data_IF_674307999310
#
_entry.id   IF_674307999310
#
_cell.length_a   1.000
_cell.length_b   1.000
_cell.length_c   1.000
_cell.angle_alpha   90.00
_cell.angle_beta   90.00
_cell.angle_gamma   90.00
#
_symmetry.space_group_name_H-M   'P 1'
#
loop_
_entity.id
_entity.type
_entity.pdbx_description
1 polymer ?
#
# COMPACT_ATOMS: atom_id res chain seq x y z
N UNK A 1 25.65 -82.51 38.87
CA UNK A 1 25.86 -81.18 38.13
C UNK A 1 24.82 -80.23 39.50
N UNK A 2 24.95 -79.96 40.72
CA UNK A 2 26.01 -79.65 41.19
C UNK A 2 25.88 -77.65 41.33
N UNK A 3 25.79 -76.68 41.83
CA UNK A 3 26.20 -77.09 43.54
C UNK A 3 25.76 -75.53 44.31
N UNK A 4 25.56 -75.33 45.39
CA UNK A 4 26.23 -73.84 45.92
C UNK A 4 25.37 -72.74 45.99
N UNK A 5 25.02 -72.24 47.09
CA UNK A 5 25.51 -71.38 47.89
C UNK A 5 26.42 -70.67 47.36
N UNK A 6 26.21 -69.02 48.14
CA UNK A 6 26.26 -68.73 49.69
C UNK A 6 25.79 -67.27 49.58
N UNK A 7 25.18 -66.73 50.59
CA UNK A 7 25.80 -65.37 51.48
C UNK A 7 25.47 -63.97 50.65
N UNK A 8 25.15 -62.98 51.63
CA UNK A 8 25.39 -62.81 52.64
C UNK A 8 23.74 -61.24 53.16
N UNK A 9 23.68 -61.33 54.08
CA UNK A 9 23.31 -59.89 54.70
C UNK A 9 24.24 -58.95 55.12
N UNK A 10 23.86 -57.64 55.33
CA UNK A 10 25.05 -57.22 56.03
C UNK A 10 24.31 -55.12 55.35
N UNK A 11 23.99 -54.52 56.18
CA UNK A 11 24.01 -53.70 56.83
C UNK A 11 24.16 -52.53 55.81
N UNK A 12 23.95 -51.35 56.15
CA UNK A 12 23.41 -49.59 56.19
C UNK A 12 24.80 -48.91 55.74
N UNK A 13 24.42 -48.25 54.66
CA UNK A 13 25.72 -46.95 54.82
C UNK A 13 24.98 -45.96 54.11
N UNK A 14 24.93 -44.70 55.36
CA UNK A 14 24.74 -43.33 55.33
C UNK A 14 25.87 -42.88 54.22
N UNK A 15 25.38 -42.36 53.23
CA UNK A 15 26.58 -41.30 52.72
C UNK A 15 25.87 -40.30 51.86
N UNK A 16 26.41 -39.49 51.27
CA UNK A 16 26.13 -37.86 50.33
C UNK A 16 25.10 -37.95 49.52
N UNK A 17 25.26 -36.01 49.65
CA UNK A 17 24.45 -35.32 49.16
C UNK A 17 24.56 -35.35 47.58
N UNK A 18 23.38 -34.66 46.79
CA UNK A 18 23.34 -34.49 45.67
C UNK A 18 24.08 -33.16 45.85
N UNK A 19 25.61 -33.23 45.48
CA UNK A 19 26.36 -32.02 45.27
C UNK A 19 25.39 -30.48 44.77
N UNK A 20 24.80 -29.62 44.67
CA UNK A 20 24.86 -28.30 43.99
C UNK A 20 26.29 -27.96 43.93
N UNK A 21 26.71 -28.15 42.39
CA UNK A 21 27.35 -27.38 41.83
C UNK A 21 27.79 -26.18 41.86
N UNK A 22 29.10 -25.40 41.76
CA UNK A 22 29.02 -24.67 42.56
C UNK A 22 28.33 -22.97 41.36
N UNK A 23 27.75 -22.22 42.14
CA UNK A 23 26.94 -21.11 41.28
C UNK A 23 27.94 -21.02 39.93
N UNK A 24 27.58 -20.71 38.78
CA UNK A 24 28.05 -20.34 37.79
C UNK A 24 28.02 -18.87 38.06
N UNK A 25 29.45 -18.16 38.02
CA UNK A 25 29.77 -16.66 38.27
C UNK A 25 29.02 -15.97 36.93
N UNK A 26 28.45 -15.51 37.54
CA UNK A 26 27.19 -14.05 36.38
C UNK A 26 28.40 -13.82 35.68
N UNK A 27 28.71 -13.99 34.61
CA UNK A 27 28.68 -13.72 32.97
C UNK A 27 29.20 -11.95 33.52
N UNK A 28 29.83 -11.21 32.51
CA UNK A 28 29.34 -9.83 32.82
C UNK A 28 28.04 -9.67 32.16
N UNK A 29 27.29 -8.73 32.72
CA UNK A 29 26.13 -8.32 31.91
C UNK A 29 26.07 -8.33 30.45
N UNK A 30 25.77 -9.05 29.72
CA UNK A 30 25.81 -8.30 28.29
C UNK A 30 25.82 -7.23 28.23
N UNK A 31 26.28 -6.39 27.65
CA UNK A 31 25.59 -4.66 27.16
C UNK A 31 24.12 -4.97 26.42
N UNK A 32 23.62 -4.30 27.56
CA UNK A 32 22.00 -3.85 26.98
C UNK A 32 22.34 -2.93 25.58
N UNK A 33 21.96 -3.75 24.55
CA UNK A 33 21.89 -2.90 23.51
C UNK A 33 20.93 -1.95 23.55
N UNK A 34 21.28 -0.32 23.56
CA UNK A 34 20.55 0.78 23.42
C UNK A 34 19.37 0.29 23.09
N UNK A 35 18.41 0.61 23.79
CA UNK A 35 16.82 0.61 23.59
C UNK A 35 16.80 1.35 21.73
N UNK A 36 16.22 0.43 21.18
CA UNK A 36 16.06 0.49 19.83
C UNK A 36 14.78 2.18 19.69
N UNK A 37 15.42 2.76 19.07
CA UNK A 37 14.38 4.14 18.91
C UNK A 37 12.97 4.02 18.75
N UNK A 38 11.81 4.24 19.28
CA UNK A 38 10.44 4.06 19.02
C UNK A 38 10.21 3.75 17.42
N UNK A 39 9.21 3.10 17.51
CA UNK A 39 8.95 3.24 15.53
C UNK A 39 9.67 2.85 14.49
N UNK A 40 11.24 2.30 14.61
CA UNK A 40 12.55 1.91 14.10
C UNK A 40 11.87 0.34 13.83
N UNK A 41 12.06 -0.13 12.80
CA UNK A 41 11.91 -1.29 12.79
C UNK A 41 13.92 -2.12 13.19
N UNK A 42 13.68 -3.47 13.54
CA UNK A 42 14.77 -3.92 14.38
C UNK A 42 15.64 -3.93 13.20
N UNK A 43 17.21 -3.76 13.85
CA UNK A 43 18.29 -3.94 13.05
C UNK A 43 18.54 -5.39 11.83
N UNK A 44 17.86 -6.25 12.60
CA UNK A 44 17.92 -7.33 11.92
C UNK A 44 17.37 -7.32 10.44
N UNK A 45 16.78 -6.81 10.66
CA UNK A 45 15.87 -6.60 9.28
C UNK A 45 16.26 -5.34 8.41
N UNK A 46 17.43 -4.86 8.67
CA UNK A 46 17.62 -3.88 7.86
C UNK A 46 17.50 -3.71 5.94
N UNK A 47 18.39 -4.83 5.66
CA UNK A 47 18.97 -5.39 4.59
C UNK A 47 17.12 -5.61 3.90
N UNK A 48 16.66 -5.80 4.44
CA UNK A 48 14.71 -5.72 3.63
C UNK A 48 14.42 -4.45 3.53
N UNK A 49 14.56 -3.66 5.00
CA UNK A 49 14.26 -2.47 4.90
C UNK A 49 14.76 -1.57 3.05
N UNK A 50 16.07 -1.52 3.70
CA UNK A 50 16.71 -0.62 2.88
C UNK A 50 16.86 -1.30 0.91
N UNK A 51 16.95 -2.34 0.86
CA UNK A 51 16.88 -3.22 -0.57
C UNK A 51 15.33 -2.65 -1.25
N UNK A 52 14.26 -2.90 -0.20
CA UNK A 52 13.28 -2.28 -0.49
C UNK A 52 12.77 -1.02 -0.88
N UNK A 53 13.26 0.08 0.02
CA UNK A 53 13.53 0.93 0.18
C UNK A 53 13.82 1.71 -1.57
N UNK A 54 15.36 1.18 -1.54
CA UNK A 54 15.94 1.73 -2.94
C UNK A 54 14.72 1.24 -4.50
N UNK A 55 14.45 -0.17 -4.35
CA UNK A 55 13.80 -0.49 -5.27
C UNK A 55 12.76 0.10 -5.49
N UNK A 56 11.73 0.67 -4.42
CA UNK A 56 10.02 1.55 -4.62
C UNK A 56 11.10 2.78 -4.78
N UNK A 57 12.04 3.34 -5.09
CA UNK A 57 12.41 5.00 -5.02
C UNK A 57 13.29 5.06 -6.76
N UNK A 58 13.49 3.87 -7.14
CA UNK A 58 14.30 3.39 -8.73
C UNK A 58 12.97 3.39 -9.43
N UNK A 59 12.00 2.37 -9.12
CA UNK A 59 10.69 2.42 -10.15
C UNK A 59 10.05 3.75 -9.59
N UNK A 60 10.08 4.73 -8.59
CA UNK A 60 9.55 6.10 -8.85
C UNK A 60 10.39 6.81 -9.75
N UNK A 61 10.93 6.71 -9.58
CA UNK A 61 12.30 7.65 -10.36
C UNK A 61 11.90 6.86 -11.94
N UNK A 62 11.66 5.90 -12.32
CA UNK A 62 11.72 5.69 -14.07
C UNK A 62 10.05 5.70 -14.58
N UNK A 63 9.38 5.96 -13.12
CA UNK A 63 7.90 6.61 -13.85
C UNK A 63 8.24 7.98 -14.23
N UNK A 64 8.80 8.66 -12.83
CA UNK A 64 8.72 10.23 -13.32
C UNK A 64 9.18 10.55 -14.87
N UNK A 65 10.22 9.84 -14.82
CA UNK A 65 11.25 9.83 -16.61
C UNK A 65 10.56 9.88 -17.15
N UNK A 66 9.73 8.77 -17.58
CA UNK A 66 8.86 8.55 -18.18
C UNK A 66 7.46 9.58 -18.43
N UNK A 67 6.72 9.98 -17.58
CA UNK A 67 6.13 10.88 -17.01
C UNK A 67 6.63 12.32 -17.87
N UNK A 68 7.96 12.49 -17.50
CA UNK A 68 8.70 13.96 -17.73
C UNK A 68 8.75 13.95 -19.21
N UNK A 69 10.02 12.72 -19.91
CA UNK A 69 9.31 12.26 -21.22
C UNK A 69 8.22 12.44 -22.22
N UNK A 70 7.34 12.15 -21.87
CA UNK A 70 5.68 12.30 -22.41
C UNK A 70 5.31 13.85 -22.48
N UNK A 71 5.72 14.13 -21.07
CA UNK A 71 5.72 15.93 -21.30
C UNK A 71 6.65 16.95 -22.16
N UNK A 72 7.70 16.67 -22.58
CA UNK A 72 8.43 17.29 -23.63
C UNK A 72 7.81 16.75 -24.67
N UNK A 73 7.66 15.57 -25.01
CA UNK A 73 7.36 15.01 -26.62
C UNK A 73 6.34 15.86 -26.93
N UNK A 74 5.41 16.18 -26.12
CA UNK A 74 3.66 16.30 -25.83
C UNK A 74 4.01 18.32 -26.48
N UNK A 75 5.03 18.62 -25.72
CA UNK A 75 5.84 20.35 -25.50
C UNK A 75 4.56 20.94 -24.38
N UNK A 76 4.00 20.19 -23.45
CA UNK A 76 3.37 20.96 -22.44
C UNK A 76 4.39 22.08 -21.78
N UNK A 77 3.97 23.25 -21.29
CA UNK A 77 4.20 24.16 -20.44
C UNK A 77 4.17 23.67 -19.20
N UNK A 78 5.44 24.40 -18.02
CA UNK A 78 5.65 23.80 -16.97
C UNK A 78 3.94 24.22 -15.90
N UNK A 79 3.67 25.68 -16.47
CA UNK A 79 2.38 25.84 -16.11
C UNK A 79 1.08 25.44 -16.22
N UNK A 80 0.76 24.84 -17.41
CA UNK A 80 -0.39 23.76 -17.82
C UNK A 80 0.03 22.73 -17.36
N UNK A 81 1.14 21.70 -16.69
CA UNK A 81 1.35 20.77 -16.01
C UNK A 81 0.63 21.26 -14.22
N UNK A 82 1.77 22.25 -13.56
CA UNK A 82 0.91 22.36 -12.48
C UNK A 82 -0.56 22.65 -11.99
N UNK A 83 -0.89 23.27 -12.92
CA UNK A 83 -2.82 23.34 -13.14
C UNK A 83 -3.20 22.37 -13.54
N UNK A 84 -2.78 21.30 -14.23
CA UNK A 84 -3.19 19.78 -14.13
C UNK A 84 -2.96 18.79 -13.28
N UNK A 85 -1.64 19.05 -12.40
CA UNK A 85 -1.57 17.89 -11.33
C UNK A 85 -2.68 18.35 -10.61
N UNK A 86 -2.95 19.90 -9.94
CA UNK A 86 -3.65 20.51 -8.78
C UNK A 86 -5.03 20.25 -9.72
N UNK A 87 -5.56 20.76 -10.71
CA UNK A 87 -6.91 20.37 -10.66
C UNK A 87 -7.44 19.72 -11.95
N UNK A 88 -8.53 18.84 -11.49
CA UNK A 88 -9.30 18.21 -12.96
C UNK A 88 -10.00 19.46 -13.72
N UNK A 89 -9.48 19.69 -14.94
CA UNK A 89 -9.84 20.48 -15.84
C UNK A 89 -10.22 19.60 -16.65
N UNK A 90 -11.40 19.15 -17.42
CA UNK A 90 -11.65 18.93 -18.95
C UNK A 90 -10.61 18.70 -20.08
N UNK A 91 -10.12 20.79 -20.02
CA UNK A 91 -10.01 21.13 -20.81
C UNK A 91 -7.91 20.95 -21.28
N UNK A 92 -7.94 20.80 -19.64
CA UNK A 92 -6.41 20.47 -19.64
C UNK A 92 -6.06 19.22 -19.38
N UNK A 93 -7.06 18.04 -19.47
CA UNK A 93 -6.94 16.62 -19.54
C UNK A 93 -5.51 16.24 -20.55
N UNK A 94 -4.40 15.89 -19.56
CA UNK A 94 -3.18 15.63 -19.77
C UNK A 94 -3.20 14.46 -20.48
N UNK A 95 -3.18 14.41 -21.23
CA UNK A 95 -3.27 12.49 -21.93
C UNK A 95 -1.84 12.45 -21.64
N UNK A 96 -1.03 12.68 -21.44
CA UNK A 96 0.06 12.46 -20.40
C UNK A 96 0.34 10.87 -19.76
N UNK A 97 -0.48 10.97 -18.50
CA UNK A 97 -0.32 10.38 -17.30
C UNK A 97 -1.84 10.51 -16.51
N UNK A 98 -2.36 9.62 -16.39
CA UNK A 98 -3.39 8.86 -14.74
C UNK A 98 -3.13 10.35 -13.89
N UNK A 99 -3.76 10.75 -13.17
CA UNK A 99 -3.85 11.54 -11.94
C UNK A 99 -3.08 10.20 -10.77
N UNK A 100 -3.92 9.09 -10.96
CA UNK A 100 -3.18 7.97 -10.36
C UNK A 100 -1.74 7.63 -10.32
N UNK A 101 -1.52 7.71 -11.68
CA UNK A 101 0.53 7.55 -11.79
C UNK A 101 0.98 8.25 -11.30
N UNK A 102 0.51 9.77 -11.16
CA UNK A 102 1.16 10.73 -9.87
C UNK A 102 1.65 10.56 -8.56
N UNK A 103 0.16 10.23 -8.33
CA UNK A 103 0.06 9.56 -6.71
C UNK A 103 1.02 8.42 -6.50
N UNK A 104 0.78 7.46 -7.12
CA UNK A 104 1.76 6.16 -7.11
C UNK A 104 2.61 6.57 -6.97
N UNK A 105 3.58 7.09 -8.39
CA UNK A 105 4.68 7.30 -7.88
C UNK A 105 5.36 8.39 -6.69
N UNK A 106 4.56 9.45 -6.21
CA UNK A 106 4.67 9.78 -5.03
C UNK A 106 4.63 8.59 -4.17
N UNK A 107 3.93 8.29 -3.96
CA UNK A 107 3.93 7.17 -3.15
C UNK A 107 4.98 6.38 -2.58
N UNK A 108 5.22 5.96 -3.90
CA UNK A 108 6.47 5.11 -4.05
C UNK A 108 7.79 5.47 -3.40
N UNK A 109 7.71 6.93 -3.94
CA UNK A 109 9.31 7.84 -3.63
C UNK A 109 9.04 8.37 -2.09
N UNK A 110 7.83 8.59 -1.48
CA UNK A 110 7.97 8.69 0.28
C UNK A 110 8.12 7.76 1.06
N UNK A 111 7.23 6.16 0.28
CA UNK A 111 6.99 4.84 1.03
C UNK A 111 8.64 4.35 1.08
N UNK A 112 9.28 4.06 0.41
CA UNK A 112 10.67 4.06 -0.35
C UNK A 112 11.56 4.80 0.62
N UNK A 113 11.33 5.88 0.97
CA UNK A 113 12.25 7.27 1.69
C UNK A 113 12.18 6.56 3.07
N UNK A 114 10.82 6.57 3.52
CA UNK A 114 10.46 5.88 5.12
C UNK A 114 11.17 4.52 5.34
N UNK A 115 11.05 3.40 4.23
CA UNK A 115 11.73 2.67 4.12
C UNK A 115 13.24 2.70 4.51
N UNK A 116 13.98 3.26 4.07
CA UNK A 116 15.32 3.49 3.95
C UNK A 116 15.60 4.11 5.16
N UNK A 117 14.77 4.66 5.75
CA UNK A 117 14.56 5.00 7.41
C UNK A 117 14.59 4.19 8.53
N UNK A 118 13.88 3.18 8.04
CA UNK A 118 13.47 1.83 8.95
C UNK A 118 11.98 2.06 9.10
N UNK A 119 11.47 2.90 9.12
CA UNK A 119 9.99 3.10 9.82
C UNK A 119 9.06 1.87 9.39
N UNK A 120 8.67 1.76 10.82
CA UNK A 120 8.16 0.02 11.08
C UNK A 120 6.19 0.51 10.45
N UNK A 121 6.06 1.66 10.18
CA UNK A 121 4.82 1.90 9.38
C UNK A 121 5.26 2.23 7.92
N UNK A 122 6.20 1.90 7.43
CA UNK A 122 6.32 1.81 5.90
C UNK A 122 6.18 0.45 5.57
N UNK A 123 6.21 -1.04 6.13
CA UNK A 123 6.00 -1.43 5.71
C UNK A 123 4.68 -1.99 5.12
N UNK A 124 3.87 -1.54 5.83
CA UNK A 124 2.52 -1.70 5.11
C UNK A 124 2.07 -0.93 3.56
N UNK A 125 2.57 0.03 4.20
CA UNK A 125 2.73 1.11 3.05
C UNK A 125 3.09 0.01 1.55
N UNK A 126 4.71 -0.17 1.92
CA UNK A 126 5.77 -0.49 0.66
C UNK A 126 4.91 -2.01 0.47
N UNK A 127 4.44 -2.82 1.21
CA UNK A 127 3.68 -4.01 0.57
C UNK A 127 2.39 -3.64 -0.28
N UNK A 128 1.74 -2.66 0.36
CA UNK A 128 0.67 -2.35 -0.67
C UNK A 128 0.62 -2.07 -2.21
N UNK A 129 1.79 -0.86 -1.86
CA UNK A 129 2.40 -0.23 -2.93
C UNK A 129 3.20 -1.43 -4.31
N UNK A 130 4.18 -2.60 -3.11
CA UNK A 130 4.63 -3.77 -4.71
C UNK A 130 3.61 -4.52 -4.35
N UNK A 131 2.34 -4.64 -4.29
CA UNK A 131 1.58 -5.85 -4.79
C UNK A 131 0.83 -5.37 -6.30
N UNK A 132 -0.07 -3.51 -5.75
CA UNK A 132 -0.24 -2.95 -6.71
C UNK A 132 0.92 -2.88 -8.36
N UNK A 133 2.17 -2.61 -7.78
CA UNK A 133 3.42 -2.48 -8.87
C UNK A 133 3.31 -3.85 -9.39
N UNK A 134 3.03 -5.26 -8.83
CA UNK A 134 3.02 -6.14 -9.05
C UNK A 134 1.84 -6.44 -10.31
N UNK A 135 1.13 -5.77 -9.88
CA UNK A 135 -0.28 -6.32 -11.23
C UNK A 135 -0.23 -5.39 -11.96
N UNK A 136 0.72 -3.83 -11.65
CA UNK A 136 0.78 -3.62 -13.01
C UNK A 136 2.06 -3.49 -13.76
N UNK A 137 2.88 -4.41 -13.43
CA UNK A 137 4.01 -5.23 -13.97
C UNK A 137 3.90 -6.41 -14.75
N UNK A 138 2.77 -7.19 -13.91
CA UNK A 138 2.05 -8.28 -14.13
C UNK A 138 1.30 -8.36 -15.75
N UNK A 139 -0.06 -7.09 -15.84
CA UNK A 139 -0.85 -6.56 -16.81
C UNK A 139 0.38 -6.61 -18.28
N UNK A 140 1.28 -5.13 -18.14
CA UNK A 140 2.29 -5.05 -18.88
C UNK A 140 3.59 -6.53 -19.33
N UNK A 141 4.09 -7.32 -19.14
CA UNK A 141 4.40 -8.63 -19.16
C UNK A 141 3.44 -9.75 -19.79
N UNK A 142 1.91 -9.50 -19.40
CA UNK A 142 0.85 -10.47 -19.67
C UNK A 142 0.97 -10.22 -21.63
N UNK A 143 0.73 -8.72 -22.00
CA UNK A 143 0.31 -7.97 -22.81
C UNK A 143 1.25 -8.93 -23.86
N UNK A 144 2.56 -9.17 -23.40
CA UNK A 144 4.05 -9.42 -24.77
C UNK A 144 3.22 -11.02 -25.27
N UNK A 145 2.17 -11.83 -24.62
CA UNK A 145 1.96 -12.77 -24.80
C UNK A 145 1.07 -12.46 -26.46
N UNK A 146 0.15 -11.54 -26.56
CA UNK A 146 -0.75 -11.01 -27.84
C UNK A 146 0.32 -10.61 -28.32
N UNK A 147 0.11 -10.68 -30.08
CA UNK A 147 0.89 -10.26 -31.24
C UNK A 147 0.95 -8.91 -31.21
N UNK A 148 -0.35 -8.34 -31.45
CA UNK A 148 -0.94 -6.40 -31.64
C UNK A 148 0.06 -6.13 -30.65
N UNK A 149 0.09 -6.05 -29.51
CA UNK A 149 0.43 -5.65 -28.51
C UNK A 149 2.76 -5.13 -28.52
N UNK A 150 3.23 -6.56 -28.78
CA UNK A 150 4.35 -6.82 -28.91
C UNK A 150 4.91 -5.93 -30.35
N UNK A 151 3.95 -6.27 -31.45
CA UNK A 151 3.83 -5.15 -32.53
C UNK A 151 4.03 -3.87 -32.45
N UNK A 152 3.00 -3.34 -31.51
CA UNK A 152 2.80 -2.11 -31.09
C UNK A 152 4.24 -1.58 -30.75
N UNK A 153 4.70 -2.21 -29.51
CA UNK A 153 5.39 -1.99 -28.28
C UNK A 153 6.90 -1.84 -29.28
N UNK A 154 7.31 -2.74 -29.59
CA UNK A 154 8.90 -3.04 -30.33
C UNK A 154 9.06 -1.83 -31.85
N UNK A 155 7.45 -1.52 -32.32
CA UNK A 155 7.47 -0.72 -32.97
C UNK A 155 7.91 0.92 -33.13
N UNK A 156 7.43 0.97 -31.86
CA UNK A 156 7.35 2.21 -31.25
C UNK A 156 9.38 2.24 -30.43
N UNK A 157 9.88 3.56 -30.76
CA UNK A 157 11.35 4.25 -30.90
C UNK A 157 11.15 3.79 -29.38
N UNK A 158 10.71 3.82 -28.10
CA UNK A 158 11.31 3.37 -26.85
C UNK A 158 10.50 2.02 -26.35
N UNK A 159 9.55 1.12 -27.04
CA UNK A 159 8.71 0.57 -26.51
C UNK A 159 9.94 -0.59 -25.98
N UNK A 160 11.03 -0.82 -25.81
CA UNK A 160 11.87 -1.57 -26.13
C UNK A 160 12.56 -1.25 -24.12
N UNK A 161 12.48 -0.08 -23.99
CA UNK A 161 13.15 0.23 -22.37
C UNK A 161 11.70 0.30 -21.71
N UNK A 162 10.35 0.65 -22.19
CA UNK A 162 9.36 0.73 -21.65
C UNK A 162 9.32 -1.02 -20.88
N UNK A 163 9.11 -1.75 -22.20
CA UNK A 163 8.70 -3.11 -21.41
C UNK A 163 9.76 -3.83 -20.31
N UNK A 164 11.28 -3.02 -20.45
CA UNK A 164 12.40 -3.73 -19.70
C UNK A 164 12.03 -2.81 -18.05
N UNK A 165 11.61 -1.29 -18.35
CA UNK A 165 11.37 -1.27 -17.20
C UNK A 165 9.93 -1.81 -16.61
N UNK A 166 9.12 -1.81 -17.15
CA UNK A 166 8.11 -3.23 -16.16
C UNK A 166 8.57 -4.23 -15.83
N UNK A 167 9.18 -4.85 -16.77
CA UNK A 167 9.77 -6.51 -16.38
C UNK A 167 10.93 -6.01 -14.94
N UNK A 168 11.29 -4.77 -14.73
CA UNK A 168 12.00 -4.40 -13.45
C UNK A 168 11.29 -4.20 -12.54
N UNK A 169 10.04 -3.33 -12.84
CA UNK A 169 8.82 -3.39 -12.10
C UNK A 169 8.47 -4.47 -11.63
N UNK A 170 7.96 -5.59 -12.47
CA UNK A 170 7.59 -6.86 -11.23
C UNK A 170 8.50 -7.26 -10.52
N UNK A 171 9.98 -7.80 -10.87
CA UNK A 171 10.86 -8.20 -10.49
C UNK A 171 11.17 -7.27 -8.30
N UNK A 172 10.88 -6.04 -9.19
CA UNK A 172 11.40 -5.17 -7.81
C UNK A 172 10.09 -5.76 -6.86
N UNK A 173 8.88 -5.15 -7.29
CA UNK A 173 7.78 -5.96 -6.85
C UNK A 173 7.62 -7.11 -6.16
N UNK A 174 8.20 -8.02 -6.75
CA UNK A 174 8.23 -9.51 -5.90
C UNK A 174 9.29 -9.64 -4.95
N UNK A 175 10.17 -9.04 -5.47
CA UNK A 175 11.42 -8.58 -4.31
C UNK A 175 11.09 -8.14 -3.28
N UNK A 176 10.43 -6.94 -3.20
CA UNK A 176 10.14 -6.28 -1.70
C UNK A 176 8.80 -6.76 -1.59
N UNK A 177 7.92 -7.52 -1.72
CA UNK A 177 6.82 -8.49 -0.92
C UNK A 177 7.60 -9.76 -0.62
N UNK A 178 8.44 -10.55 -1.10
CA UNK A 178 9.06 -11.59 -0.79
C UNK A 178 10.14 -11.07 0.80
N UNK A 179 10.90 -9.95 0.87
CA UNK A 179 11.33 -9.35 1.63
C UNK A 179 10.84 -9.36 2.89
N UNK A 180 9.68 -8.38 2.93
CA UNK A 180 8.75 -7.44 3.72
C UNK A 180 7.55 -8.67 4.32
N UNK A 181 7.57 -9.21 3.90
CA UNK A 181 6.71 -10.11 4.25
C UNK A 181 7.41 -11.63 5.02
N UNK A 182 9.03 -11.47 4.94
CA UNK A 182 9.60 -12.33 5.72
C UNK A 182 10.09 -11.68 6.90
N UNK A 183 10.44 -10.59 6.61
CA UNK A 183 10.70 -9.68 7.83
C UNK A 183 9.72 -9.31 8.33
N UNK A 184 9.17 -10.26 8.86
CA UNK A 184 7.44 -10.39 9.99
C UNK A 184 8.49 -10.20 11.20
N UNK A 185 7.82 -8.74 12.04
CA UNK A 185 8.42 -8.79 13.17
C UNK A 185 6.96 -9.55 14.38
N UNK A 186 7.36 -10.97 14.21
CA UNK A 186 6.53 -11.63 15.42
C UNK A 186 6.69 -11.09 16.70
N UNK A 187 7.52 -10.17 17.43
CA UNK A 187 7.45 -10.32 18.51
C UNK A 187 7.08 -8.98 18.79
N UNK A 188 6.07 -8.07 18.09
CA UNK A 188 5.63 -6.87 18.36
C UNK A 188 4.27 -7.07 19.14
N UNK A 189 4.31 -6.45 20.51
CA UNK A 189 2.73 -6.97 20.52
C UNK A 189 1.76 -6.47 19.61
N UNK A 190 0.93 -7.46 19.58
CA UNK A 190 -0.35 -6.75 18.73
C UNK A 190 -1.14 -5.89 19.37
N UNK A 191 -0.61 -4.56 19.25
CA UNK A 191 -1.25 -3.25 19.78
C UNK A 191 -3.11 -3.58 20.43
N UNK A 192 -3.32 -3.51 21.15
CA UNK A 192 -4.85 -3.08 21.01
C UNK A 192 -5.71 -2.71 19.69
N UNK A 193 -6.70 -2.60 19.28
CA UNK A 193 -7.22 -2.38 18.55
C UNK A 193 -8.17 -1.04 19.33
N UNK A 194 -7.81 -0.02 19.08
CA UNK A 194 -8.08 1.59 19.60
C UNK A 194 -9.69 1.54 18.89
N UNK A 195 -10.97 2.46 19.69
CA UNK A 195 -12.03 2.24 18.81
C UNK A 195 -11.79 2.84 17.41
N UNK A 196 -10.59 4.24 17.69
CA UNK A 196 -10.42 4.95 16.45
C UNK A 196 -10.02 4.22 15.03
N UNK A 197 -9.11 3.19 15.84
CA UNK A 197 -8.85 2.27 14.29
C UNK A 197 -9.80 1.33 13.41
N UNK A 198 -10.91 1.08 14.21
CA UNK A 198 -11.80 0.04 13.77
C UNK A 198 -12.91 0.97 13.14
N UNK A 199 -12.39 2.66 13.50
CA UNK A 199 -13.78 3.57 12.87
C UNK A 199 -13.03 3.68 11.06
N UNK A 200 -11.40 4.12 11.36
CA UNK A 200 -10.69 4.49 10.30
C UNK A 200 -11.29 3.45 9.47
N UNK A 201 -11.27 1.61 9.77
CA UNK A 201 -11.22 0.74 8.94
C UNK A 201 -13.02 0.69 7.77
N UNK A 202 -13.55 1.03 8.58
CA UNK A 202 -15.37 1.57 8.29
C UNK A 202 -15.37 2.70 7.50
N UNK A 203 -14.61 3.61 8.00
CA UNK A 203 -14.80 5.08 6.16
C UNK A 203 -13.39 4.15 5.58
N UNK A 204 -12.62 3.60 5.56
CA UNK A 204 -11.86 2.82 4.39
C UNK A 204 -12.75 2.14 3.54
N UNK A 205 -14.04 1.66 4.22
CA UNK A 205 -14.64 0.39 3.38
C UNK A 205 -15.83 1.42 3.00
N UNK A 206 -16.23 2.45 3.76
CA UNK A 206 -17.38 3.37 3.04
C UNK A 206 -16.82 4.01 2.03
N UNK A 207 -15.50 4.79 2.31
CA UNK A 207 -15.42 5.47 0.89
C UNK A 207 -14.95 4.78 -0.60
N UNK A 208 -14.53 3.53 -0.19
CA UNK A 208 -14.48 2.24 -1.62
C UNK A 208 -15.31 2.51 -1.45
N UNK A 209 -16.80 1.88 -1.05
CA UNK A 209 -18.08 1.41 -1.43
C UNK A 209 -19.00 2.62 -2.60
N UNK A 210 -18.49 4.12 -2.00
CA UNK A 210 -19.19 5.10 -3.02
C UNK A 210 -18.49 5.56 -3.65
N UNK A 211 -17.34 5.54 -4.01
CA UNK A 211 -16.30 5.23 -5.01
C UNK A 211 -16.55 4.20 -6.19
N UNK A 212 -16.68 3.26 -5.79
CA UNK A 212 -17.25 1.88 -6.49
C UNK A 212 -18.97 1.81 -6.86
N UNK A 213 -19.19 2.63 -6.11
CA UNK A 213 -21.01 3.00 -6.84
C UNK A 213 -21.21 3.86 -7.74
N UNK A 214 -20.47 5.23 -7.67
CA UNK A 214 -20.21 6.24 -8.76
C UNK A 214 -19.37 5.46 -10.33
N UNK A 215 -18.66 5.02 -9.83
CA UNK A 215 -17.63 3.82 -11.00
C UNK A 215 -18.78 3.29 -11.72
N UNK A 216 -19.37 2.06 -10.95
CA UNK A 216 -20.60 1.21 -11.55
C UNK A 216 -21.59 2.23 -12.17
N UNK A 217 -21.68 2.98 -11.32
CA UNK A 217 -23.03 3.86 -12.47
C UNK A 217 -22.20 4.49 -14.06
N UNK A 218 -21.42 5.10 -13.65
CA UNK A 218 -20.37 5.65 -14.83
C UNK A 218 -20.48 4.58 -16.23
N UNK A 219 -20.06 3.18 -15.70
CA UNK A 219 -20.18 2.31 -16.29
C UNK A 219 -21.11 1.85 -16.92
N UNK A 220 -22.48 1.87 -16.45
CA UNK A 220 -23.68 1.90 -17.03
C UNK A 220 -24.57 2.52 -17.86
N UNK A 221 -24.20 4.00 -17.27
CA UNK A 221 -24.21 5.17 -18.39
C UNK A 221 -23.56 4.78 -19.60
N UNK A 222 -22.46 4.90 -19.46
CA UNK A 222 -21.73 4.49 -21.02
C UNK A 222 -21.86 2.90 -21.53
N UNK A 223 -22.66 2.11 -20.88
CA UNK A 223 -23.11 1.35 -21.79
C UNK A 223 -24.51 1.48 -22.44
N UNK A 224 -25.28 2.36 -21.61
CA UNK A 224 -26.61 2.97 -21.92
C UNK A 224 -26.35 3.66 -23.39
N UNK A 225 -25.03 4.53 -23.07
CA UNK A 225 -25.01 5.49 -24.61
C UNK A 225 -24.61 4.55 -25.71
N UNK A 226 -23.99 3.31 -25.48
CA UNK A 226 -23.32 2.70 -26.51
C UNK A 226 -24.11 1.78 -27.41
N UNK A 227 -25.51 1.55 -26.15
CA UNK A 227 -26.67 0.86 -27.12
C UNK A 227 -26.14 -1.01 -27.50
N UNK A 228 -27.24 -1.53 -27.57
CA UNK A 228 -26.73 -2.93 -27.55
C UNK A 228 -26.02 -3.46 -28.87
N UNK A 229 -25.80 -2.78 -29.43
CA UNK A 229 -25.17 -3.13 -30.57
C UNK A 229 -23.42 -2.56 -30.32
N UNK A 230 -22.98 -1.79 -29.11
CA UNK A 230 -22.05 -1.09 -28.90
C UNK A 230 -20.55 -1.72 -28.82
N UNK A 231 -20.39 -2.91 -29.16
CA UNK A 231 -19.18 -3.78 -28.92
C UNK A 231 -19.71 -5.02 -27.67
N UNK A 232 -18.58 -5.47 -26.70
CA UNK A 232 -18.50 -6.48 -25.59
C UNK A 232 -19.71 -6.10 -24.71
N UNK A 233 -19.31 -4.83 -24.35
CA UNK A 233 -20.89 -4.17 -23.69
C UNK A 233 -19.68 -3.59 -22.41
N UNK A 234 -20.01 -2.48 -21.77
CA UNK A 234 -19.51 -1.82 -20.68
C UNK A 234 -18.49 -2.60 -19.69
N UNK A 235 -19.09 -3.66 -19.17
CA UNK A 235 -18.44 -4.24 -18.27
C UNK A 235 -16.96 -5.46 -18.62
N UNK A 236 -17.27 -5.84 -20.07
CA UNK A 236 -16.68 -6.62 -20.23
C UNK A 236 -15.08 -6.08 -20.88
N UNK A 237 -15.59 -4.80 -21.58
CA UNK A 237 -14.32 -3.64 -21.95
C UNK A 237 -13.64 -3.77 -20.44
N UNK A 238 -14.31 -3.08 -19.38
CA UNK A 238 -13.88 -2.70 -18.51
C UNK A 238 -13.12 -3.67 -17.65
N UNK A 239 -13.70 -5.04 -17.56
CA UNK A 239 -13.04 -6.00 -16.98
C UNK A 239 -11.40 -6.98 -18.00
N UNK A 240 -11.73 -6.27 -19.53
CA UNK A 240 -10.77 -6.71 -20.45
C UNK A 240 -9.54 -5.35 -19.91
N UNK A 241 -9.47 -4.29 -19.77
CA UNK A 241 -9.17 -3.09 -19.47
C UNK A 241 -8.44 -3.61 -17.79
N UNK A 242 -8.91 -4.02 -17.59
CA UNK A 242 -8.97 -4.38 -15.80
C UNK A 242 -7.49 -5.09 -16.32
N UNK A 243 -7.38 -6.40 -16.92
CA UNK A 243 -6.29 -7.57 -16.65
C UNK A 243 -5.45 -7.19 -18.15
N UNK A 244 -6.02 -6.59 -19.35
CA UNK A 244 -4.87 -5.99 -20.23
C UNK A 244 -4.40 -4.69 -20.68
N UNK A 245 -3.52 -4.66 -21.15
CA UNK A 245 -2.99 -3.49 -21.78
C UNK A 245 -3.58 -3.48 -23.20
N UNK A 246 -4.20 -1.90 -22.98
CA UNK A 246 -5.04 -1.93 -24.53
C UNK A 246 -3.89 -1.11 -25.59
N UNK A 247 -3.45 -1.39 -26.27
CA UNK A 247 -2.44 -1.24 -26.93
C UNK A 247 -2.50 0.27 -28.12
N UNK A 248 -4.38 0.12 -28.21
CA UNK A 248 -4.64 1.52 -29.18
C UNK A 248 -4.35 2.59 -28.71
N UNK A 249 -4.46 2.95 -27.27
CA UNK A 249 -4.69 4.26 -26.84
C UNK A 249 -3.22 5.37 -26.96
N UNK A 250 -2.06 4.96 -27.32
CA UNK A 250 -1.14 5.44 -27.46
C UNK A 250 -0.12 5.89 -26.23
N UNK A 251 -0.58 5.31 -25.00
CA UNK A 251 -0.46 5.39 -24.18
C UNK A 251 0.10 3.90 -23.26
N UNK A 252 1.32 3.24 -24.63
CA UNK A 252 1.73 1.94 -24.21
C UNK A 252 2.70 2.15 -22.82
N UNK A 253 2.76 3.35 -21.90
CA UNK A 253 3.63 3.33 -21.05
C UNK A 253 2.61 3.56 -19.77
N UNK A 254 1.58 3.38 -19.71
CA UNK A 254 0.57 3.84 -18.61
C UNK A 254 -0.38 2.48 -18.35
N UNK A 255 -0.50 2.52 -17.05
CA UNK A 255 -1.36 1.23 -16.62
C UNK A 255 -2.99 1.37 -17.03
N UNK A 256 -3.29 2.66 -17.15
CA UNK A 256 -4.58 3.46 -17.39
C UNK A 256 -5.32 3.46 -15.94
N UNK A 257 -6.17 4.22 -16.39
CA UNK A 257 -7.45 4.61 -15.04
C UNK A 257 -8.22 3.44 -14.85
N UNK A 258 -8.78 2.76 -15.50
CA UNK A 258 -9.24 1.40 -15.27
C UNK A 258 -8.79 0.56 -14.47
N UNK A 259 -7.47 0.48 -14.39
CA UNK A 259 -6.60 -0.11 -13.83
C UNK A 259 -6.53 -0.22 -12.11
N UNK A 260 -6.24 1.70 -12.04
CA UNK A 260 -5.70 2.27 -10.59
C UNK A 260 -6.64 2.34 -10.05
N UNK A 261 -7.96 3.05 -10.79
CA UNK A 261 -8.85 2.97 -9.72
C UNK A 261 -9.42 1.69 -9.36
N UNK A 262 -9.89 0.55 -10.21
CA UNK A 262 -10.13 -0.56 -9.56
C UNK A 262 -9.57 -0.77 -8.34
N UNK A 263 -7.96 -0.92 -8.47
CA UNK A 263 -7.19 -1.78 -7.85
C UNK A 263 -7.26 -0.68 -6.54
N UNK A 264 -7.33 1.14 -6.29
CA UNK A 264 -7.71 1.25 -5.62
C UNK A 264 -8.91 1.02 -4.57
N UNK A 265 -10.26 0.63 -5.15
CA UNK A 265 -11.34 0.33 -4.57
C UNK A 265 -11.06 -0.98 -4.21
N UNK A 266 -10.67 -2.33 -4.49
CA UNK A 266 -10.43 -2.99 -4.40
C UNK A 266 -9.12 -2.72 -2.90
N UNK A 267 -8.20 -1.71 -2.98
CA UNK A 267 -7.24 -1.79 -1.96
C UNK A 267 -8.41 -1.09 -0.48
N UNK A 268 -9.30 -0.35 -0.79
CA UNK A 268 -10.25 0.18 0.44
C UNK A 268 -10.76 -0.65 1.34
N UNK A 269 -11.27 -1.56 0.32
CA UNK A 269 -11.79 -2.82 1.22
C UNK A 269 -10.79 -3.75 2.09
N UNK A 270 -10.22 -4.32 1.32
CA UNK A 270 -9.34 -5.03 1.71
C UNK A 270 -8.17 -4.50 3.10
N UNK A 271 -7.53 -3.54 2.77
CA UNK A 271 -7.11 -2.23 3.98
C UNK A 271 -7.92 -2.11 5.35
N UNK A 272 -9.65 -1.85 4.93
CA UNK A 272 -10.53 -2.03 5.74
C UNK A 272 -10.63 -2.77 6.61
N UNK A 273 -11.04 -3.97 6.10
CA UNK A 273 -10.90 -4.97 6.91
C UNK A 273 -9.88 -5.45 7.73
N UNK A 274 -8.67 -5.23 6.96
CA UNK A 274 -7.76 -5.65 7.63
C UNK A 274 -7.32 -4.61 8.66
N UNK A 275 -7.49 -3.37 9.20
CA UNK A 275 -7.92 -2.23 10.16
C UNK A 275 -8.70 -2.86 11.28
N UNK A 276 -10.04 -3.07 10.65
CA UNK A 276 -10.44 -3.94 11.97
C UNK A 276 -10.32 -5.26 12.38
N UNK A 277 -9.42 -6.10 11.91
CA UNK A 277 -8.90 -7.20 12.30
C UNK A 277 -7.76 -7.18 12.75
N UNK A 278 -7.35 -5.55 12.79
CA UNK A 278 -6.53 -4.96 13.74
C UNK A 278 -4.57 -5.53 13.23
N UNK A 279 -4.64 -5.38 11.69
CA UNK A 279 -3.45 -6.42 11.59
C UNK A 279 -1.87 -5.10 11.47
N UNK A 280 -0.81 -5.43 12.20
CA UNK A 280 -0.03 -4.85 12.37
C UNK A 280 0.34 -3.51 10.66
N UNK A 281 0.49 -4.20 10.11
CA UNK A 281 0.68 -3.64 8.74
C UNK A 281 -0.53 -3.07 7.95
N UNK A 282 -1.58 -3.26 8.06
CA UNK A 282 -3.10 -2.31 7.84
C UNK A 282 -3.06 -1.06 8.04
N UNK A 283 -2.55 -0.46 9.35
CA UNK A 283 -1.86 0.96 10.00
C UNK A 283 -0.86 1.75 8.11
N UNK A 284 0.22 1.20 7.97
CA UNK A 284 0.86 1.51 7.03
C UNK A 284 -0.01 1.80 5.34
N UNK A 285 -0.46 0.76 5.03
CA UNK A 285 -1.18 0.08 4.11
C UNK A 285 -2.19 1.92 4.12
N UNK A 286 -3.22 1.79 4.94
CA UNK A 286 -3.94 2.71 5.13
C UNK A 286 -3.76 4.34 4.79
N UNK A 287 -2.53 4.43 5.44
CA UNK A 287 -1.94 5.86 5.17
C UNK A 287 -1.72 6.22 3.78
N UNK A 288 -1.22 5.26 3.13
CA UNK A 288 -0.61 5.25 1.96
C UNK A 288 -2.00 5.33 0.82
N UNK A 289 -2.87 4.63 1.54
CA UNK A 289 -3.38 4.61 0.26
C UNK A 289 -4.72 5.83 0.26
N UNK A 290 -5.10 6.16 1.97
CA UNK A 290 -5.67 8.03 2.32
C UNK A 290 -4.73 8.72 2.03
N UNK A 291 -3.34 8.67 1.78
CA UNK A 291 -3.04 9.93 1.14
C UNK A 291 -2.98 9.92 -0.34
N UNK A 292 -2.85 9.03 -0.87
CA UNK A 292 -3.29 8.78 -2.67
C UNK A 292 -4.74 9.77 -2.74
N UNK A 293 -5.57 8.85 -2.02
CA UNK A 293 -7.44 9.24 -1.87
C UNK A 293 -7.29 10.99 -1.91
N UNK A 294 -6.62 11.55 -0.63
CA UNK A 294 -6.81 13.12 -0.36
C UNK A 294 -6.39 13.69 -1.66
N UNK A 295 -5.35 13.31 -2.07
CA UNK A 295 -5.01 13.93 -3.81
C UNK A 295 -5.59 13.95 -4.59
N UNK A 296 -6.32 12.59 -5.11
CA UNK A 296 -7.38 12.41 -5.83
C UNK A 296 -8.60 13.60 -5.92
N UNK A 297 -9.15 13.49 -4.54
CA UNK A 297 -10.21 14.17 -3.70
C UNK A 297 -9.75 15.61 -3.79
N UNK A 298 -8.74 15.99 -3.63
CA UNK A 298 -8.11 17.28 -3.53
C UNK A 298 -8.51 17.91 -5.32
N UNK A 299 -7.83 17.28 -6.33
CA UNK A 299 -7.91 17.79 -7.48
C UNK A 299 -9.28 17.54 -8.15
N UNK A 300 -10.23 17.18 -7.59
CA UNK A 300 -11.61 16.68 -8.08
C UNK A 300 -12.34 17.98 -7.71
N UNK A 301 -12.44 18.27 -6.50
CA UNK A 301 -12.68 19.62 -5.64
C UNK A 301 -12.10 20.90 -6.42
N UNK A 302 -10.82 20.80 -6.76
CA UNK A 302 -10.33 21.73 -7.16
C UNK A 302 -10.83 22.51 -8.67
N UNK A 303 -10.88 21.29 -9.69
CA UNK A 303 -11.83 21.63 -10.68
C UNK A 303 -13.06 21.65 -10.88
N UNK A 304 -13.83 22.16 -9.86
CA UNK A 304 -14.64 22.24 -9.88
C UNK A 304 -15.59 23.83 -10.39
N UNK A 305 -15.65 24.01 -10.99
CA UNK A 305 -16.58 25.69 -11.38
C UNK A 305 -17.33 25.87 -10.44
N UNK A 306 -16.76 26.67 -9.23
CA UNK A 306 -17.85 26.86 -8.28
C UNK A 306 -19.06 28.26 -8.21
N UNK A 307 -18.42 28.81 -9.54
CA UNK A 307 -19.58 29.90 -9.74
C UNK A 307 -20.48 29.56 -10.48
N UNK A 308 -20.37 27.68 -11.08
CA UNK A 308 -21.49 27.00 -11.83
C UNK A 308 -22.51 25.26 -10.91
N UNK A 309 -21.67 26.11 -9.55
CA UNK A 309 -22.58 25.31 -8.26
C UNK A 309 -23.94 24.70 -8.55
N UNK A 310 -24.80 26.09 -8.40
CA UNK A 310 -26.20 25.88 -8.60
C UNK A 310 -26.91 25.39 -9.53
N UNK A 311 -26.11 25.33 -10.94
CA UNK A 311 -26.21 24.55 -12.31
C UNK A 311 -26.01 23.05 -11.91
N UNK A 312 -24.98 22.66 -11.26
CA UNK A 312 -24.47 21.17 -10.83
C UNK A 312 -25.48 20.33 -10.04
N UNK A 313 -26.03 21.54 -9.00
CA UNK A 313 -27.53 20.82 -8.14
C UNK A 313 -28.93 20.65 -8.97
N UNK A 314 -28.65 21.54 -9.64
CA UNK A 314 -30.15 21.27 -11.13
C UNK A 314 -30.10 19.84 -11.08
N UNK A 315 -29.02 19.07 -11.62
CA UNK A 315 -29.13 18.16 -12.15
C UNK A 315 -28.90 17.01 -10.67
N UNK A 316 -29.66 16.68 -10.40
CA UNK A 316 -29.85 15.31 -9.17
C UNK A 316 -28.80 14.73 -8.86
N UNK A 317 -28.03 13.85 -10.06
CA UNK A 317 -27.22 12.84 -10.43
C UNK A 317 -25.79 13.68 -9.93
N UNK A 318 -25.67 14.97 -10.72
CA UNK A 318 -24.37 15.67 -10.66
C UNK A 318 -24.12 15.79 -9.47
N UNK A 319 -25.52 16.44 -9.04
CA UNK A 319 -24.95 16.78 -7.27
C UNK A 319 -25.03 15.99 -6.36
N UNK A 320 -25.75 15.13 -6.08
CA UNK A 320 -25.33 13.67 -5.38
C UNK A 320 -23.86 13.34 -5.30
N UNK A 321 -23.29 13.21 -6.85
CA UNK A 321 -21.94 12.63 -7.13
C UNK A 321 -20.84 13.88 -6.54
N UNK A 322 -21.04 15.71 -6.74
CA UNK A 322 -20.24 16.86 -5.80
C UNK A 322 -20.73 16.63 -4.80
N UNK A 323 -21.47 16.06 -4.37
CA UNK A 323 -21.74 16.15 -2.20
C UNK A 323 -21.06 14.85 -2.06
N UNK A 324 -20.87 13.56 -3.05
CA UNK A 324 -20.32 12.37 -1.87
C UNK A 324 -18.73 12.82 -1.90
N UNK A 325 -18.09 13.57 -3.23
CA UNK A 325 -16.65 13.98 -3.37
C UNK A 325 -16.52 14.83 -1.99
N UNK A 326 -16.92 15.82 -1.73
CA UNK A 326 -16.87 16.46 -0.20
C UNK A 326 -17.07 15.40 1.15
N UNK A 327 -18.06 14.40 0.99
CA UNK A 327 -18.24 13.66 2.22
C UNK A 327 -16.71 12.51 1.90
N UNK A 328 -17.07 12.20 1.19
CA UNK A 328 -15.61 11.34 0.96
C UNK A 328 -13.92 12.02 1.30
N UNK A 329 -13.92 13.38 0.66
CA UNK A 329 -12.51 14.01 1.40
C UNK A 329 -12.73 13.72 2.51
N UNK A 330 -13.47 14.44 3.50
CA UNK A 330 -14.35 14.76 4.98
C UNK A 330 -13.48 13.15 5.71
N UNK A 331 -14.36 12.14 4.96
CA UNK A 331 -14.15 11.25 5.30
C UNK A 331 -12.31 10.42 5.46
N UNK A 332 -11.60 11.04 4.58
CA UNK A 332 -10.58 10.51 4.03
C UNK A 332 -9.33 11.54 5.41
N UNK A 333 -10.13 12.84 5.47
CA UNK A 333 -9.20 13.20 6.19
C UNK A 333 -9.44 12.89 7.99
N UNK A 334 -10.51 12.53 8.43
CA UNK A 334 -10.71 11.71 9.10
C UNK A 334 -10.65 10.53 9.28
N UNK A 335 -10.13 9.56 8.35
CA UNK A 335 -9.69 8.53 8.58
C UNK A 335 -7.79 8.16 8.52
N UNK A 336 -6.97 9.23 8.09
CA UNK A 336 -6.21 9.94 8.10
C UNK A 336 -5.77 9.76 10.04
N UNK A 337 -6.27 10.89 10.65
CA UNK A 337 -6.48 11.29 11.83
C UNK A 337 -6.94 10.51 12.91
N UNK A 338 -7.56 9.67 12.34
CA UNK A 338 -8.05 8.80 13.73
C UNK A 338 -7.43 7.31 13.60
N UNK A 339 -6.55 6.94 11.93
CA UNK A 339 -5.15 6.44 12.33
C UNK A 339 -4.32 6.41 12.53
N UNK A 340 -3.38 7.78 12.53
CA UNK A 340 -2.44 8.67 13.16
C UNK A 340 -2.63 8.47 14.67
N UNK A 341 -3.54 8.71 15.33
CA UNK A 341 -3.86 9.03 16.88
C UNK A 341 -3.57 7.51 16.88
N UNK A 342 -2.36 7.42 18.20
CA UNK A 342 -2.19 5.85 19.31
C UNK A 342 -2.60 7.00 20.56
N UNK A 343 -3.47 6.27 21.15
CA UNK A 343 -3.90 6.68 22.47
C UNK A 343 -2.45 6.35 23.44
N UNK A 344 -2.10 7.31 24.22
CA UNK A 344 -1.14 7.13 25.35
C UNK A 344 -1.29 6.39 25.84
N UNK A 345 -0.70 5.10 26.19
CA UNK A 345 -0.84 4.16 27.51
C UNK A 345 -0.79 5.01 28.47
N UNK A 346 -1.65 5.25 29.31
CA UNK A 346 -1.69 5.35 30.55
C UNK A 346 -1.17 4.62 31.50
N UNK A 347 0.14 4.62 32.08
CA UNK A 347 1.18 3.77 32.92
C UNK A 347 0.55 4.10 33.73
N UNK A 348 -0.33 3.36 34.50
CA UNK A 348 -0.67 4.14 36.01
C UNK A 348 0.76 4.35 36.80
N UNK A 349 0.66 5.44 37.84
CA UNK A 349 1.90 6.05 38.29
C UNK A 349 2.21 5.10 39.01
N UNK A 350 3.52 4.76 39.12
CA UNK A 350 4.35 3.56 39.74
C UNK A 350 3.79 3.74 41.65
N UNK A 351 3.46 2.74 41.69
CA UNK A 351 2.89 2.34 43.22
C UNK A 351 3.77 2.47 44.17
N UNK A 352 3.39 3.93 45.19
CA UNK A 352 4.43 4.27 45.88
C UNK A 352 4.95 3.06 46.60
N UNK A 353 6.55 3.02 46.98
CA UNK A 353 7.33 1.67 47.77
C UNK A 353 5.78 1.46 48.93
N UNK A 354 5.38 0.26 49.20
CA UNK A 354 4.57 0.13 50.53
C UNK A 354 5.10 0.35 51.66
N UNK A 355 4.87 1.27 52.74
CA UNK A 355 5.15 1.12 54.13
C UNK A 355 5.25 0.68 54.79
N UNK A 356 5.27 -0.82 54.32
CA UNK A 356 5.25 -1.98 55.28
C UNK A 356 6.23 -2.73 55.89
N UNK A 357 6.31 -2.84 57.56
CA UNK A 357 7.62 -2.92 57.95
C UNK A 357 8.53 -4.41 58.44
#
# INVERSE_FOLDING_TARGET
MDDRWSGTAGTSGQGGAPGFGPPQPFGPPQPLAPPEPDGRAARRHLGAYVTSGILLILFAGALAAWITDTLIGVGIDADALLEGLVKNDPRLMLPVFTPYEWAFAAALLVVGTAALTRRRTARGAALLLAFLLLGVGARQLGGLTRTEYRDTMFAAEHGTLIVLTYAFAFLAAATVLTLLLTARERDVPREPVTGGRRAAGVLLILIGAVQGFWYARGLREFNEILGPDGGRGAFAEWWHELLNINARGGYGASAGFTYYHSAALAAFLVVGVLLLRGTPAARGAALALLAISAYIQLRELAGLDYGLLSEYYKDTVTGWSITSSFAVAAATLLAITLTRHTPRHHAPPPYPPSPLP
#
